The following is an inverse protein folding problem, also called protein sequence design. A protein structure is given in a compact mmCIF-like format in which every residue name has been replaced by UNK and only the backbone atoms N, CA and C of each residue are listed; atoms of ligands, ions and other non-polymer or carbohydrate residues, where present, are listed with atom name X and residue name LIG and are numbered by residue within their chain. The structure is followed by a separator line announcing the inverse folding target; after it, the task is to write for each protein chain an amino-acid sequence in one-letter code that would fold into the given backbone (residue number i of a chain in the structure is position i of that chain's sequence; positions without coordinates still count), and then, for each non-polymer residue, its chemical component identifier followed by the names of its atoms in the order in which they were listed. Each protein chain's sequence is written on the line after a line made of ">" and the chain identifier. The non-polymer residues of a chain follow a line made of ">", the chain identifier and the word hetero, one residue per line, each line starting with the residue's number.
data_IF_365936806429
#
_entry.id   IF_365936806429
#
_cell.length_a   1.000
_cell.length_b   1.000
_cell.length_c   1.000
_cell.angle_alpha   90.00
_cell.angle_beta   90.00
_cell.angle_gamma   90.00
#
_symmetry.space_group_name_H-M   'P 1'
#
loop_
_entity.id
_entity.type
_entity.pdbx_description
1 polymer ?
#
# COMPACT_ATOMS: atom_id res chain seq x y z
N UNK A 1 11.31 -14.42 14.08
CA UNK A 1 12.10 -13.83 12.61
C UNK A 1 13.40 -14.66 12.18
N UNK A 2 13.74 -14.74 10.58
CA UNK A 2 14.62 -15.30 9.94
C UNK A 2 15.82 -14.16 10.54
N UNK A 3 16.83 -14.71 10.44
CA UNK A 3 18.49 -13.91 10.35
C UNK A 3 18.80 -13.40 8.90
N UNK A 4 18.17 -13.95 7.97
CA UNK A 4 18.59 -14.07 6.53
C UNK A 4 17.16 -13.59 5.42
N UNK A 5 17.48 -12.56 4.63
CA UNK A 5 16.05 -12.42 3.66
C UNK A 5 16.96 -12.21 2.12
N UNK A 6 16.69 -13.04 1.00
CA UNK A 6 16.77 -12.39 0.12
C UNK A 6 16.78 -11.21 -0.39
N UNK A 7 15.63 -10.70 -0.41
CA UNK A 7 15.06 -9.35 -0.62
C UNK A 7 14.40 -8.33 0.50
N UNK A 8 14.81 -7.04 1.06
CA UNK A 8 13.70 -6.82 1.57
C UNK A 8 12.79 -5.34 1.46
N UNK A 9 11.74 -5.41 0.86
CA UNK A 9 10.71 -4.62 0.51
C UNK A 9 10.37 -3.74 1.97
N UNK A 10 10.44 -2.53 1.67
CA UNK A 10 10.29 -1.18 2.69
C UNK A 10 8.90 -0.59 2.28
N UNK A 11 8.21 -0.48 3.34
CA UNK A 11 6.22 0.05 2.73
C UNK A 11 5.43 -1.03 1.93
N UNK A 12 4.94 -1.30 3.05
CA UNK A 12 3.82 -2.43 2.81
C UNK A 12 2.42 -1.73 2.06
N UNK A 13 2.48 -0.49 1.42
CA UNK A 13 1.20 -0.04 0.66
C UNK A 13 1.15 -0.55 -1.08
N UNK A 14 0.11 0.16 -1.85
CA UNK A 14 0.11 -1.19 -2.84
C UNK A 14 1.02 -1.44 -3.68
N UNK A 15 2.39 -0.59 -3.88
CA UNK A 15 3.76 -0.54 -4.45
C UNK A 15 4.41 -1.72 -4.31
N UNK A 16 4.66 -1.94 -2.36
CA UNK A 16 5.32 -2.81 -2.06
C UNK A 16 4.73 -4.00 -2.17
N UNK A 17 3.21 -4.20 -2.23
CA UNK A 17 2.77 -5.57 -2.25
C UNK A 17 2.71 -6.15 -3.31
N UNK A 18 2.80 -5.55 -4.44
CA UNK A 18 2.60 -5.65 -5.96
C UNK A 18 3.88 -5.92 -6.01
N UNK A 19 5.00 -5.35 -5.68
CA UNK A 19 6.29 -6.02 -5.69
C UNK A 19 7.04 -6.80 -4.92
N UNK A 20 6.19 -7.35 -3.88
CA UNK A 20 5.78 -8.97 -3.09
C UNK A 20 5.42 -10.15 -4.11
N UNK A 21 4.23 -9.50 -4.39
CA UNK A 21 3.49 -10.75 -5.65
C UNK A 21 4.27 -10.48 -6.78
N UNK A 22 4.65 -9.94 -7.39
CA UNK A 22 5.74 -9.81 -8.64
C UNK A 22 6.94 -10.72 -8.72
N UNK A 23 7.50 -10.51 -7.48
CA UNK A 23 8.89 -11.05 -7.03
C UNK A 23 8.13 -13.00 -6.62
N UNK A 24 7.21 -13.13 -6.32
CA UNK A 24 6.49 -14.79 -6.18
C UNK A 24 6.07 -14.95 -7.02
N UNK A 25 5.78 -14.41 -8.23
CA UNK A 25 5.30 -15.37 -9.31
C UNK A 25 6.82 -15.20 -10.32
N UNK A 26 7.51 -14.45 -10.34
CA UNK A 26 8.87 -14.90 -11.15
C UNK A 26 9.33 -16.03 -10.38
N UNK A 27 9.78 -15.61 -9.00
CA UNK A 27 10.83 -16.75 -8.47
C UNK A 27 9.88 -17.17 -7.03
N UNK A 28 9.21 -17.95 -6.70
CA UNK A 28 8.48 -18.82 -5.48
C UNK A 28 9.70 -18.92 -4.69
N UNK A 29 10.76 -19.43 -5.30
CA UNK A 29 11.82 -19.56 -3.95
C UNK A 29 12.72 -18.65 -3.11
N UNK A 30 12.09 -17.27 -3.31
CA UNK A 30 12.95 -16.14 -3.04
C UNK A 30 12.36 -15.48 -1.56
N UNK A 31 13.01 -16.12 -0.42
CA UNK A 31 12.74 -15.30 0.80
C UNK A 31 12.31 -13.39 0.63
N UNK A 32 11.45 -13.38 0.69
CA UNK A 32 10.83 -11.80 0.96
C UNK A 32 10.35 -11.32 2.24
N UNK A 33 11.32 -9.87 2.40
CA UNK A 33 10.73 -9.36 3.54
C UNK A 33 10.06 -8.32 3.11
N UNK A 34 8.58 -8.25 3.92
CA UNK A 34 7.91 -6.80 3.78
C UNK A 34 7.71 -6.41 5.10
N UNK A 35 8.68 -4.83 4.65
CA UNK A 35 8.34 -4.19 6.06
C UNK A 35 7.16 -3.05 6.28
N UNK A 36 6.69 -2.58 7.17
CA UNK A 36 5.91 -1.03 7.27
C UNK A 36 5.95 -0.97 8.31
N UNK A 37 6.12 0.60 8.65
CA UNK A 37 5.96 1.56 10.38
C UNK A 37 4.73 0.92 10.77
N UNK A 38 3.42 0.92 10.37
CA UNK A 38 2.14 0.92 10.69
C UNK A 38 1.99 -0.25 10.95
N UNK A 39 0.45 -0.35 11.36
CA UNK A 39 -0.18 -1.48 11.86
C UNK A 39 -0.53 -2.38 10.65
N UNK A 40 -0.49 -3.87 10.83
CA UNK A 40 -1.39 -4.79 10.35
C UNK A 40 -2.92 -3.96 9.84
N UNK A 41 -3.17 -4.85 8.87
CA UNK A 41 -4.80 -4.58 8.21
C UNK A 41 -5.94 -4.06 9.43
N UNK A 42 -5.67 -5.40 10.03
CA UNK A 42 -7.12 -5.84 11.35
C UNK A 42 -6.84 -4.69 12.63
N UNK A 43 -5.55 -4.14 12.59
CA UNK A 43 -5.11 -3.58 13.88
C UNK A 43 -4.93 -1.95 13.48
N UNK A 44 -5.74 -1.43 12.27
CA UNK A 44 -5.84 -0.12 11.93
C UNK A 44 -7.11 0.39 12.64
N UNK A 45 -6.68 1.34 13.45
CA UNK A 45 -7.92 1.96 14.15
C UNK A 45 -7.52 3.53 13.58
N UNK A 46 -8.27 4.29 13.45
CA UNK A 46 -8.53 5.37 13.10
C UNK A 46 -9.41 6.23 14.31
N UNK A 47 -8.83 7.18 15.45
CA UNK A 47 -9.46 7.48 16.48
C UNK A 47 -11.04 8.70 16.04
N UNK A 48 -10.79 9.27 14.93
CA UNK A 48 -11.56 9.91 14.12
C UNK A 48 -12.86 9.22 13.73
N UNK A 49 -12.69 7.91 12.73
CA UNK A 49 -13.23 7.16 12.08
C UNK A 49 -14.01 6.62 12.81
N UNK A 50 -13.82 6.30 14.28
CA UNK A 50 -14.10 5.59 14.70
C UNK A 50 -14.79 6.20 16.06
N UNK A 51 -15.32 7.19 15.81
CA UNK A 51 -15.83 8.52 16.96
C UNK A 51 -15.16 8.63 18.05
N UNK A 52 -14.37 8.43 18.27
CA UNK A 52 -13.84 8.89 19.99
C UNK A 52 -12.95 10.18 20.14
N UNK A 53 -12.57 10.85 18.67
CA UNK A 53 -12.64 12.44 19.06
C UNK A 53 -12.83 13.18 17.82
N UNK A 54 -12.88 14.32 17.74
CA UNK A 54 -13.12 15.34 17.21
C UNK A 54 -12.26 15.27 16.00
N UNK A 55 -11.27 15.97 16.47
CA UNK A 55 -9.62 16.43 15.53
C UNK A 55 -8.83 15.06 15.44
N UNK A 56 -8.13 15.29 14.57
CA UNK A 56 -6.85 14.29 14.69
C UNK A 56 -5.88 14.99 15.42
N UNK A 57 -5.21 13.89 15.82
CA UNK A 57 -3.94 14.63 16.73
C UNK A 57 -2.65 14.34 16.41
N UNK A 58 -2.80 14.98 15.28
CA UNK A 58 -1.26 15.13 14.35
C UNK A 58 -0.45 15.69 14.90
N UNK A 59 -0.33 16.37 15.64
CA UNK A 59 0.70 17.37 16.64
C UNK A 59 0.89 17.27 17.79
N UNK A 60 0.45 16.56 18.46
CA UNK A 60 0.60 16.70 20.04
C UNK A 60 0.31 15.84 20.53
N UNK A 61 -0.76 15.01 21.08
CA UNK A 61 -1.23 13.52 21.72
C UNK A 61 -1.40 12.73 20.70
N UNK A 62 -0.80 12.07 20.70
CA UNK A 62 -0.82 10.57 19.39
C UNK A 62 -1.78 9.77 20.28
N UNK A 63 -3.75 9.74 20.38
CA UNK A 63 -4.10 8.70 20.44
C UNK A 63 -4.13 7.14 19.96
N UNK A 64 -4.18 6.16 20.69
CA UNK A 64 -4.16 5.14 20.49
C UNK A 64 -4.66 4.67 18.84
N UNK A 65 -3.64 3.97 17.96
CA UNK A 65 -4.45 3.96 16.33
C UNK A 65 -3.59 4.76 16.08
N UNK A 66 -2.73 5.72 16.14
CA UNK A 66 -1.92 6.94 15.55
C UNK A 66 -0.33 6.74 15.71
N UNK A 67 -0.13 5.70 16.74
CA UNK A 67 1.56 5.17 17.11
C UNK A 67 1.05 3.89 16.52
N UNK A 68 2.29 3.20 16.04
CA UNK A 68 3.68 4.07 15.22
C UNK A 68 3.18 5.41 14.28
N UNK A 69 2.42 4.76 13.48
CA UNK A 69 1.77 5.78 12.35
C UNK A 69 0.51 5.84 12.02
N UNK A 70 -0.05 6.87 11.44
CA UNK A 70 -1.07 7.30 10.97
C UNK A 70 -2.48 5.81 10.36
N UNK A 71 -3.10 5.90 10.95
CA UNK A 71 -3.79 4.12 10.67
C UNK A 71 -4.73 4.70 9.14
N UNK A 72 -4.36 5.35 8.93
CA UNK A 72 -5.14 5.97 7.89
C UNK A 72 -3.97 5.94 6.48
N UNK A 73 -2.96 6.15 6.29
CA UNK A 73 -2.04 6.17 5.81
C UNK A 73 -1.27 5.14 5.58
N UNK A 74 -0.71 4.56 6.73
CA UNK A 74 0.60 3.91 7.47
C UNK A 74 -0.08 2.54 7.39
N UNK A 75 0.50 1.56 7.14
CA UNK A 75 0.42 0.04 7.76
C UNK A 75 0.19 -0.97 6.11
N UNK A 76 0.04 -2.48 6.27
CA UNK A 76 -0.39 -2.93 5.36
C UNK A 76 -1.58 -2.50 4.53
N UNK A 77 -1.69 -2.88 3.54
CA UNK A 77 -2.13 -2.10 2.14
C UNK A 77 -2.48 -0.37 2.18
N UNK A 78 -1.15 0.65 2.99
CA UNK A 78 -1.34 1.79 2.95
C UNK A 78 -2.89 2.70 2.96
N UNK A 79 -2.39 3.77 2.20
CA UNK A 79 -3.69 5.21 2.08
C UNK A 79 -4.93 3.83 1.25
N UNK A 80 -4.67 2.50 0.43
CA UNK A 80 -5.29 2.11 -0.41
C UNK A 80 -6.59 0.88 0.58
N UNK A 81 -6.01 1.06 1.93
CA UNK A 81 -6.92 -0.04 2.23
C UNK A 81 -8.09 0.78 3.18
N UNK A 82 -8.02 2.53 2.86
CA UNK A 82 -9.29 2.82 3.32
C UNK A 82 -9.64 3.55 1.72
N UNK A 83 -9.38 3.18 0.70
CA UNK A 83 -10.36 3.86 -0.36
C UNK A 83 -11.81 3.64 -0.41
N UNK A 84 -12.74 3.76 -1.05
CA UNK A 84 -13.68 3.51 -1.46
C UNK A 84 -13.82 2.29 -3.06
N UNK A 85 -12.82 1.85 -3.13
CA UNK A 85 -12.61 0.64 -4.27
C UNK A 85 -12.77 1.44 -5.62
N UNK A 86 -12.78 3.02 -5.99
CA UNK A 86 -12.57 3.55 -7.49
C UNK A 86 -11.41 3.02 -7.80
N UNK A 87 -11.68 2.76 -8.96
CA UNK A 87 -9.93 2.49 -9.71
C UNK A 87 -10.49 3.44 -10.92
N UNK A 88 -9.36 4.62 -11.01
CA UNK A 88 -9.39 4.89 -12.59
C UNK A 88 -8.57 4.54 -13.90
N UNK A 89 -8.86 4.10 -14.98
CA UNK A 89 -7.99 3.17 -16.19
C UNK A 89 -7.97 4.24 -17.47
N UNK A 90 -6.55 5.28 -16.59
CA UNK A 90 -6.29 6.35 -17.83
C UNK A 90 -4.96 6.64 -17.41
N UNK A 91 -4.03 6.51 -18.48
CA UNK A 91 -2.43 7.25 -18.00
C UNK A 91 -2.80 9.02 -17.84
N UNK A 92 -3.99 9.62 -18.04
CA UNK A 92 -3.69 11.06 -17.69
C UNK A 92 -4.21 11.40 -16.10
N UNK A 93 -4.43 10.79 -15.08
CA UNK A 93 -4.57 10.88 -13.84
C UNK A 93 -3.31 11.56 -13.10
N UNK A 94 -2.24 11.65 -13.73
CA UNK A 94 -0.97 12.57 -13.29
C UNK A 94 -0.15 11.56 -12.91
N UNK A 95 1.01 12.18 -12.29
CA UNK A 95 2.04 11.59 -11.85
C UNK A 95 3.26 11.57 -13.29
N UNK A 96 4.36 10.68 -13.41
CA UNK A 96 5.27 11.42 -14.00
C UNK A 96 6.18 9.96 -14.84
N UNK A 97 5.00 8.86 -15.11
CA UNK A 97 5.19 7.18 -15.51
C UNK A 97 5.41 7.67 -16.85
N UNK A 98 4.82 8.45 -17.60
CA UNK A 98 5.02 9.13 -19.00
C UNK A 98 6.13 9.57 -19.77
N UNK A 99 6.93 10.14 -18.42
CA UNK A 99 8.66 10.55 -18.90
C UNK A 99 9.47 9.05 -18.76
N UNK A 100 8.77 8.07 -18.50
CA UNK A 100 9.86 6.82 -18.65
C UNK A 100 9.59 5.67 -19.83
N UNK A 101 7.70 5.44 -19.67
CA UNK A 101 7.43 4.94 -20.33
C UNK A 101 6.19 5.78 -21.38
N UNK A 102 5.59 4.77 -22.77
CA UNK A 102 4.68 5.26 -23.28
C UNK A 102 3.50 5.29 -22.86
N UNK A 103 2.51 5.85 -23.56
CA UNK A 103 1.15 5.71 -22.83
C UNK A 103 0.67 4.65 -22.95
N UNK A 104 0.89 3.36 -24.08
CA UNK A 104 0.28 2.29 -24.35
C UNK A 104 0.70 1.46 -23.10
N UNK A 105 2.07 1.50 -22.97
CA UNK A 105 3.02 0.79 -21.69
C UNK A 105 2.29 0.86 -20.44
N UNK A 106 2.26 2.27 -20.11
CA UNK A 106 1.47 2.85 -18.53
C UNK A 106 -0.12 2.05 -18.96
N UNK A 107 -0.76 1.99 -19.86
CA UNK A 107 -2.21 1.42 -19.83
C UNK A 107 -2.40 0.20 -19.40
N UNK A 108 -1.19 -0.87 -20.33
CA UNK A 108 -0.94 -1.94 -19.79
C UNK A 108 -0.82 -2.32 -18.54
N UNK A 109 -0.02 -1.45 -18.16
CA UNK A 109 0.18 -1.81 -16.54
C UNK A 109 -1.14 -1.57 -15.59
N UNK A 110 -1.67 -0.86 -16.13
CA UNK A 110 -3.16 -0.20 -15.03
C UNK A 110 -4.18 -1.20 -15.47
N UNK A 111 -4.34 -1.56 -16.72
CA UNK A 111 -4.62 -3.03 -17.00
C UNK A 111 -4.57 -4.51 -16.33
N UNK A 112 -3.11 -4.50 -16.42
CA UNK A 112 -2.86 -5.47 -15.12
C UNK A 112 -3.20 -5.82 -13.78
N UNK A 113 -3.04 -4.50 -13.17
CA UNK A 113 -3.40 -4.23 -11.77
C UNK A 113 -5.03 -4.14 -12.20
N UNK A 114 -5.68 -3.61 -12.91
CA UNK A 114 -7.53 -3.55 -12.63
C UNK A 114 -7.52 -5.52 -12.76
N UNK A 115 -6.88 -6.17 -13.39
CA UNK A 115 -7.39 -7.39 -13.64
C UNK A 115 -6.78 -8.34 -12.43
N UNK A 116 -6.28 -8.02 -11.92
CA UNK A 116 -5.58 -8.81 -10.38
C UNK A 116 -6.61 -8.10 -9.45
N UNK A 117 -6.86 -6.93 -9.79
CA UNK A 117 -8.50 -6.96 -8.84
C UNK A 117 -9.67 -7.04 -9.01
N UNK A 118 -9.84 -7.73 -9.99
CA UNK A 118 -11.07 -8.20 -10.64
C UNK A 118 -11.23 -9.64 -10.43
N UNK A 119 -10.25 -10.59 -10.34
CA UNK A 119 -9.52 -11.39 -9.98
C UNK A 119 -9.77 -11.80 -8.89
N UNK A 120 -9.55 -10.98 -7.41
CA UNK A 120 -9.70 -11.21 -6.01
C UNK A 120 -10.76 -10.37 -5.35
#
# INVERSE_FOLDING_TARGET
>A
MKENYDVIVVGAGPAGIMTCYELYLKNPELEVLLIDKGHDVMNRHCPIKDKKIKHCPVHKDREPGCIPACSITDGFGGAGAYSDGKFNITSEFGGWLTDYLSNDEVEDVIHYVDNLYLKH
#
